data_IF_179994905335
#
_entry.id   IF_179994905335
#
_cell.length_a   1.000
_cell.length_b   1.000
_cell.length_c   1.000
_cell.angle_alpha   90.00
_cell.angle_beta   90.00
_cell.angle_gamma   90.00
#
_symmetry.space_group_name_H-M   'P 1'
#
loop_
_entity.id
_entity.type
_entity.pdbx_description
1 polymer ?
#
# COMPACT_ATOMS: atom_id res chain seq x y z
N UNK A 1 -24.89 5.61 -1.18
CA UNK A 1 -23.36 5.93 -1.07
C UNK A 1 -22.93 7.35 -1.04
N UNK A 2 -23.41 8.06 -1.34
CA UNK A 2 -22.83 9.64 -0.42
C UNK A 2 -22.72 9.30 1.09
N UNK A 3 -23.97 8.87 1.84
CA UNK A 3 -23.95 8.28 3.24
C UNK A 3 -22.79 7.93 3.53
N UNK A 4 -21.74 6.51 3.03
CA UNK A 4 -20.90 5.54 3.39
C UNK A 4 -19.49 6.24 3.02
N UNK A 5 -19.51 7.10 2.44
CA UNK A 5 -18.33 8.33 2.04
C UNK A 5 -18.10 9.17 3.40
N UNK A 6 -19.58 9.80 3.65
CA UNK A 6 -19.49 10.57 4.70
C UNK A 6 -19.39 9.86 6.02
N UNK A 7 -19.41 8.91 6.40
CA UNK A 7 -19.15 8.26 7.71
C UNK A 7 -17.90 7.82 7.37
N UNK A 8 -17.16 7.51 6.11
CA UNK A 8 -15.17 6.47 6.21
C UNK A 8 -15.12 8.11 6.47
N UNK A 9 -15.58 9.76 5.97
CA UNK A 9 -14.39 10.22 5.87
C UNK A 9 -14.56 11.33 7.95
N UNK A 10 -15.84 10.74 8.45
CA UNK A 10 -15.90 11.06 9.64
C UNK A 10 -14.83 10.62 10.19
N UNK A 11 -14.75 9.01 10.06
CA UNK A 11 -13.57 8.42 10.56
C UNK A 11 -12.49 8.38 10.98
N UNK A 12 -11.83 8.87 9.51
CA UNK A 12 -10.49 9.19 9.35
C UNK A 12 -10.24 10.61 10.30
N UNK A 13 -11.36 11.81 9.89
CA UNK A 13 -11.16 12.82 10.84
C UNK A 13 -11.14 12.13 12.35
N UNK A 14 -11.67 11.34 12.99
CA UNK A 14 -11.66 11.16 14.23
C UNK A 14 -10.32 10.32 14.77
N UNK A 15 -9.52 9.73 13.44
CA UNK A 15 -8.35 9.10 14.20
C UNK A 15 -6.92 10.41 13.97
N UNK A 16 -7.50 10.53 13.46
CA UNK A 16 -6.72 12.69 13.47
C UNK A 16 -6.39 13.36 14.62
N UNK A 17 -7.75 13.06 15.17
CA UNK A 17 -8.11 14.01 16.61
C UNK A 17 -7.22 13.51 17.54
N UNK A 18 -7.34 12.19 17.87
CA UNK A 18 -6.74 11.01 18.82
C UNK A 18 -5.07 11.24 19.18
N UNK A 19 -4.12 11.59 17.84
CA UNK A 19 -2.77 11.26 17.84
C UNK A 19 -2.51 12.81 18.97
N UNK A 20 -2.96 13.13 19.85
CA UNK A 20 -2.16 14.06 20.90
C UNK A 20 -2.09 13.81 22.16
N UNK A 21 -2.71 12.01 22.25
CA UNK A 21 -2.43 12.05 23.55
C UNK A 21 -1.95 10.72 23.87
N UNK A 22 -1.01 10.43 23.85
CA UNK A 22 -0.27 9.04 24.23
C UNK A 22 1.18 9.29 24.59
N UNK A 23 1.93 9.02 25.27
CA UNK A 23 3.28 8.68 24.66
C UNK A 23 4.00 7.27 24.25
N UNK A 24 3.13 6.43 23.59
CA UNK A 24 3.47 5.61 22.76
C UNK A 24 2.87 5.49 21.47
N UNK A 25 3.20 6.32 20.80
CA UNK A 25 4.04 6.58 20.04
C UNK A 25 3.88 5.70 18.36
N UNK A 26 2.93 5.40 17.74
CA UNK A 26 2.11 5.26 16.98
C UNK A 26 2.95 5.74 15.79
N UNK A 27 3.52 5.49 14.86
CA UNK A 27 4.29 6.58 13.72
C UNK A 27 3.58 6.22 12.58
N UNK A 28 2.88 7.53 11.48
CA UNK A 28 2.04 7.18 10.07
C UNK A 28 2.90 7.15 9.51
N UNK A 29 2.52 6.49 7.80
CA UNK A 29 3.35 6.99 6.77
C UNK A 29 2.53 7.20 5.36
N UNK A 30 2.15 7.95 5.00
CA UNK A 30 1.70 8.57 3.70
C UNK A 30 2.57 8.25 3.03
N UNK A 31 2.68 7.28 1.44
CA UNK A 31 3.72 7.16 0.91
C UNK A 31 3.34 7.33 -0.54
N UNK A 32 3.62 7.81 -1.50
CA UNK A 32 3.25 7.30 -2.94
C UNK A 32 4.24 6.39 -3.77
N UNK A 33 4.09 6.09 -4.90
CA UNK A 33 5.04 5.55 -5.47
C UNK A 33 4.36 5.31 -6.69
N UNK A 34 5.31 3.91 -7.70
CA UNK A 34 5.09 3.79 -8.79
C UNK A 34 5.85 2.45 -9.14
N UNK A 35 5.59 1.49 -10.20
CA UNK A 35 6.69 0.49 -10.45
C UNK A 35 6.39 -0.18 -11.58
N UNK A 36 7.49 -0.91 -12.42
CA UNK A 36 7.54 -1.41 -13.49
C UNK A 36 7.41 -3.13 -13.75
N UNK A 37 5.92 -3.32 -14.28
CA UNK A 37 5.88 -4.71 -14.11
C UNK A 37 7.30 -5.43 -15.04
N UNK A 38 7.37 -6.44 -14.31
CA UNK A 38 8.47 -7.38 -15.18
C UNK A 38 7.42 -8.67 -15.77
N UNK A 39 6.21 -8.53 -16.37
CA UNK A 39 5.14 -9.33 -17.26
C UNK A 39 4.63 -8.92 -18.11
N UNK A 40 4.41 -9.55 -18.74
CA UNK A 40 3.39 -9.05 -20.50
C UNK A 40 1.86 -9.50 -20.00
N UNK A 41 0.58 -8.40 -19.73
CA UNK A 41 0.84 -7.26 -20.52
C UNK A 41 1.41 -5.79 -19.58
N UNK A 42 2.77 -5.56 -19.86
CA UNK A 42 3.07 -4.70 -19.03
C UNK A 42 2.63 -3.18 -18.73
N UNK A 43 2.06 -3.05 -17.13
CA UNK A 43 1.16 -2.33 -16.47
C UNK A 43 2.33 -1.39 -15.55
N UNK A 44 2.55 0.22 -15.83
CA UNK A 44 2.93 0.85 -14.65
C UNK A 44 1.65 1.82 -13.49
N UNK A 45 1.64 0.38 -12.88
CA UNK A 45 0.92 1.66 -11.56
C UNK A 45 1.21 2.67 -10.72
N UNK A 46 -0.12 3.56 -10.74
CA UNK A 46 0.21 4.48 -9.28
C UNK A 46 -0.48 4.17 -8.32
N UNK A 47 0.23 3.72 -6.95
CA UNK A 47 0.15 3.90 -6.21
C UNK A 47 -0.13 4.66 -5.20
N UNK A 48 -0.87 4.91 -4.08
CA UNK A 48 -0.80 5.71 -2.62
C UNK A 48 -1.01 5.04 -1.56
N UNK A 49 -0.51 5.05 -0.93
CA UNK A 49 -0.39 4.16 0.62
C UNK A 49 -0.19 4.83 2.29
N UNK A 50 -1.18 4.46 2.94
CA UNK A 50 -1.21 4.92 4.13
C UNK A 50 -0.78 4.40 5.30
N UNK A 51 -0.16 4.01 6.03
CA UNK A 51 0.93 3.14 6.59
C UNK A 51 0.35 3.42 8.62
N UNK A 52 0.13 2.94 9.32
CA UNK A 52 0.53 3.21 10.61
C UNK A 52 1.51 2.43 11.06
N UNK A 53 2.61 2.35 12.01
CA UNK A 53 3.42 1.18 12.95
C UNK A 53 3.16 1.43 14.07
N UNK A 54 3.28 0.17 15.00
CA UNK A 54 3.52 0.43 16.24
C UNK A 54 5.07 -0.46 16.61
N UNK A 55 5.59 0.40 17.16
CA UNK A 55 7.61 0.40 17.43
C UNK A 55 7.36 -0.75 19.25
N UNK A 56 7.59 -2.17 18.46
CA UNK A 56 7.85 -3.05 18.97
C UNK A 56 9.32 -3.03 20.08
N UNK A 57 10.17 -2.66 19.15
CA UNK A 57 11.30 -1.96 19.63
C UNK A 57 12.23 -0.69 18.76
N UNK A 58 13.46 -0.44 19.74
CA UNK A 58 14.08 0.53 18.80
C UNK A 58 13.95 0.20 17.08
N UNK A 59 14.55 -1.05 16.45
CA UNK A 59 14.49 -1.27 15.19
C UNK A 59 13.31 -1.88 14.82
N UNK A 60 12.36 -2.59 15.41
CA UNK A 60 11.67 -3.13 14.91
C UNK A 60 10.23 -2.73 15.32
N UNK A 61 9.00 -2.78 14.04
CA UNK A 61 7.96 -1.47 14.36
C UNK A 61 6.85 -2.93 13.37
N UNK A 62 6.10 -3.15 13.93
CA UNK A 62 4.34 -3.54 13.08
C UNK A 62 3.71 -2.96 12.89
N UNK A 63 2.88 -3.25 11.90
CA UNK A 63 1.48 -2.34 11.37
C UNK A 63 0.78 -2.94 10.59
N UNK A 64 -0.01 -1.76 10.13
CA UNK A 64 -1.32 -2.35 8.90
C UNK A 64 -0.97 -1.00 8.07
N UNK A 65 -0.79 -1.35 6.88
CA UNK A 65 -1.68 -0.70 5.73
C UNK A 65 -2.89 -0.93 4.63
N UNK A 66 -3.07 0.31 4.29
CA UNK A 66 -4.22 0.99 2.80
C UNK A 66 -4.06 1.69 2.09
N UNK A 67 -4.46 1.54 1.38
CA UNK A 67 -4.45 2.53 0.11
C UNK A 67 -5.36 2.51 -1.12
N UNK A 68 -4.95 2.70 -2.12
CA UNK A 68 -5.14 2.65 -3.61
C UNK A 68 -4.33 2.78 -4.44
N UNK A 69 -4.22 1.57 -5.34
CA UNK A 69 -3.51 0.99 -6.18
C UNK A 69 -4.21 0.94 -7.75
N UNK A 70 -3.86 1.72 -8.73
CA UNK A 70 -4.00 2.25 -10.20
C UNK A 70 -3.57 1.18 -10.93
N UNK A 71 -3.80 0.06 -10.88
CA UNK A 71 -3.48 -0.44 -12.10
C UNK A 71 -5.04 -0.81 -13.18
N UNK A 72 -5.12 -1.40 -14.02
CA UNK A 72 -6.56 -1.78 -15.43
C UNK A 72 -7.42 -1.44 -14.41
N UNK A 73 -7.64 -2.26 -13.22
CA UNK A 73 -8.72 -2.13 -12.16
C UNK A 73 -8.15 -1.13 -11.17
N UNK A 74 -8.57 -0.24 -10.15
CA UNK A 74 -8.38 0.18 -8.62
C UNK A 74 -8.86 -0.97 -7.62
N UNK A 75 -7.16 -1.06 -7.36
CA UNK A 75 -7.31 -1.56 -5.88
C UNK A 75 -7.07 -1.24 -4.64
N UNK A 76 -8.04 -1.44 -3.20
CA UNK A 76 -7.86 -0.90 -2.24
C UNK A 76 -7.28 -2.47 -1.63
N UNK A 77 -5.46 -2.08 -1.27
CA UNK A 77 -4.73 -2.94 -0.57
C UNK A 77 -5.13 -2.82 1.04
N UNK A 78 -5.13 -3.80 2.28
CA UNK A 78 -5.06 -4.06 3.10
C UNK A 78 -4.48 -4.95 3.41
N UNK A 79 -3.14 -4.61 4.36
CA UNK A 79 -2.25 -5.77 4.19
C UNK A 79 -1.45 -5.26 6.13
N UNK A 80 -0.78 -6.40 6.69
CA UNK A 80 -0.17 -5.87 7.38
C UNK A 80 1.25 -5.77 7.40
N UNK A 81 2.12 -5.40 7.94
CA UNK A 81 3.35 -4.75 7.39
C UNK A 81 4.02 -5.15 8.72
N UNK A 82 5.74 -5.14 8.28
CA UNK A 82 6.72 -4.87 9.30
C UNK A 82 7.88 -4.53 9.18
N UNK A 83 8.60 -3.64 9.53
CA UNK A 83 10.02 -2.55 9.43
C UNK A 83 10.38 -3.31 10.15
N UNK A 84 12.07 -3.04 9.90
CA UNK A 84 13.27 -3.58 10.56
C UNK A 84 14.09 -2.54 10.26
N UNK A 85 14.71 -1.30 10.91
CA UNK A 85 15.73 -0.45 10.58
C UNK A 85 17.17 -1.58 11.20
N UNK A 86 17.47 -1.11 9.61
CA UNK A 86 19.01 -2.38 10.06
C UNK A 86 20.12 -1.36 11.15
N UNK A 87 20.17 -0.25 10.95
CA UNK A 87 21.07 0.22 12.08
C UNK A 87 19.98 1.30 13.27
N UNK A 88 20.83 1.56 14.03
CA UNK A 88 19.79 2.62 15.23
C UNK A 88 19.27 3.21 14.60
N UNK A 89 18.29 4.16 15.00
CA UNK A 89 17.50 5.35 14.31
C UNK A 89 18.41 6.72 14.58
N UNK A 90 18.72 7.11 13.44
CA UNK A 90 19.75 8.21 13.37
C UNK A 90 18.98 9.30 12.05
N UNK A 91 19.88 10.49 11.42
CA UNK A 91 19.49 10.94 10.33
C UNK A 91 19.53 10.66 9.26
N UNK A 92 19.98 9.26 8.84
CA UNK A 92 19.89 8.28 8.02
C UNK A 92 19.52 7.07 8.21
N UNK A 93 18.71 6.35 8.53
CA UNK A 93 17.89 4.93 8.34
C UNK A 93 17.84 4.01 7.81
N UNK A 94 19.07 3.11 7.39
CA UNK A 94 18.28 2.05 6.63
C UNK A 94 17.58 0.88 6.79
N UNK A 95 16.41 0.94 6.10
CA UNK A 95 15.35 -0.33 6.86
C UNK A 95 15.20 -1.37 5.65
N UNK A 96 14.79 -2.71 6.39
CA UNK A 96 13.36 -3.51 5.77
C UNK A 96 12.75 -3.25 5.83
N UNK A 97 11.51 -3.53 4.71
CA UNK A 97 10.04 -3.86 4.88
C UNK A 97 9.33 -5.02 4.41
N UNK A 98 8.72 -5.36 4.99
CA UNK A 98 7.80 -6.89 4.19
C UNK A 98 6.13 -6.68 4.78
N UNK A 99 5.30 -6.39 3.63
CA UNK A 99 3.92 -6.80 3.80
C UNK A 99 3.56 -7.85 3.38
N UNK A 100 2.28 -7.82 3.39
CA UNK A 100 1.47 -8.88 3.19
C UNK A 100 -0.05 -8.84 3.41
N UNK A 101 -1.44 -8.62 2.73
CA UNK A 101 -2.51 -8.96 2.89
C UNK A 101 -3.79 -9.26 1.80
N UNK A 102 -4.02 -8.45 1.38
CA UNK A 102 -5.74 -8.94 0.25
C UNK A 102 -5.71 -7.47 -0.63
N UNK A 103 -5.87 -6.90 -1.90
CA UNK A 103 -6.15 -6.07 -2.11
C UNK A 103 -7.73 -6.39 -2.76
N UNK A 104 -8.37 -5.29 -2.39
CA UNK A 104 -10.24 -5.63 -3.23
C UNK A 104 -10.49 -4.83 -4.13
N UNK A 105 -11.05 -5.08 -4.76
CA UNK A 105 -11.23 -4.87 -6.18
C UNK A 105 -12.04 -3.38 -6.13
N UNK A 106 -12.20 -2.35 -6.26
CA UNK A 106 -13.35 -1.04 -6.61
C UNK A 106 -14.31 -1.49 -7.38
N UNK A 107 -14.26 -1.82 -8.51
CA UNK A 107 -14.94 -2.38 -9.62
C UNK A 107 -15.78 -3.81 -9.35
N UNK A 108 -17.61 -3.58 -9.46
CA UNK A 108 -18.00 -5.00 -9.36
C UNK A 108 -17.52 -5.91 -10.74
N UNK A 109 -16.74 -5.56 -11.96
CA UNK A 109 -16.02 -6.69 -12.84
C UNK A 109 -14.92 -6.74 -12.50
N UNK A 110 -14.65 -6.37 -11.76
CA UNK A 110 -13.37 -7.55 -10.96
C UNK A 110 -12.98 -8.09 -9.87
N UNK A 111 -12.63 -8.81 -9.20
CA UNK A 111 -11.85 -9.37 -7.92
C UNK A 111 -10.66 -8.77 -7.43
N UNK A 112 -10.13 -8.65 -6.22
CA UNK A 112 -9.40 -8.53 -5.63
C UNK A 112 -8.80 -9.83 -5.08
N UNK A 113 -7.39 -9.69 -4.94
CA UNK A 113 -6.15 -10.97 -4.61
C UNK A 113 -5.26 -10.69 -3.54
N UNK A 114 -4.18 -11.61 -3.85
CA UNK A 114 -3.44 -11.59 -2.66
C UNK A 114 -2.40 -10.80 -3.18
N UNK A 115 -2.17 -9.51 -1.92
CA UNK A 115 -0.99 -8.41 -1.99
C UNK A 115 0.46 -9.05 -1.54
N UNK A 116 1.73 -9.01 -2.14
CA UNK A 116 2.74 -8.29 -1.37
C UNK A 116 3.61 -7.70 -1.40
N UNK A 117 4.17 -7.04 -0.64
CA UNK A 117 5.39 -6.15 -0.53
C UNK A 117 6.95 -6.50 -0.17
N UNK A 118 7.60 -5.91 -0.68
CA UNK A 118 9.13 -6.47 -0.04
C UNK A 118 9.59 -5.30 0.06
N UNK A 119 10.20 -4.61 0.44
CA UNK A 119 10.99 -3.29 0.14
C UNK A 119 12.89 -3.14 1.25
N UNK A 120 13.32 -2.39 0.36
CA UNK A 120 14.24 -1.72 1.01
C UNK A 120 14.59 -0.21 1.26
N UNK A 121 14.96 0.08 2.09
CA UNK A 121 14.72 1.92 1.99
C UNK A 121 15.75 2.56 2.63
N UNK A 122 15.27 3.73 2.77
CA UNK A 122 16.24 4.74 3.91
C UNK A 122 15.64 5.88 4.31
N UNK A 123 15.24 5.62 5.29
CA UNK A 123 14.60 7.25 6.11
C UNK A 123 15.89 8.06 6.14
N UNK A 124 15.10 9.54 5.93
CA UNK A 124 15.85 10.37 6.57
C UNK A 124 15.13 11.35 7.12
N UNK A 125 15.86 12.37 8.55
CA UNK A 125 15.35 12.59 9.45
C UNK A 125 15.10 14.30 9.33
N UNK A 126 14.12 15.21 8.41
CA UNK A 126 14.44 16.63 8.98
C UNK A 126 13.62 17.33 9.88
N UNK A 127 12.95 16.29 11.45
CA UNK A 127 13.40 16.69 12.71
C UNK A 127 12.62 15.81 13.38
N UNK A 128 12.54 16.09 14.29
CA UNK A 128 12.02 15.15 15.14
C UNK A 128 11.04 14.20 15.03
N UNK A 129 9.93 14.87 14.35
CA UNK A 129 8.47 14.49 14.20
C UNK A 129 8.76 14.04 13.14
N UNK A 130 9.45 14.47 11.69
CA UNK A 130 9.06 14.19 10.44
C UNK A 130 10.49 13.43 9.88
N UNK A 131 10.46 12.84 9.73
CA UNK A 131 11.39 11.55 8.54
C UNK A 131 10.77 11.67 6.84
N UNK A 132 11.26 12.16 6.03
CA UNK A 132 11.49 11.19 4.50
C UNK A 132 11.84 10.02 4.33
N UNK A 133 10.99 9.47 4.05
CA UNK A 133 11.12 7.83 3.34
C UNK A 133 11.39 7.76 1.56
N UNK A 134 12.76 6.65 1.10
CA UNK A 134 12.52 6.61 -0.47
C UNK A 134 12.74 4.97 0.16
N UNK A 135 12.32 4.24 -0.59
CA UNK A 135 12.22 3.01 -0.62
C UNK A 135 11.86 2.29 -2.35
N UNK A 136 12.87 1.16 -1.92
CA UNK A 136 12.69 0.48 -3.79
C UNK A 136 12.35 -1.12 -3.21
N UNK A 137 11.70 -1.68 -4.44
CA UNK A 137 11.21 -3.23 -3.62
C UNK A 137 10.33 -4.33 -4.79
N UNK A 138 9.96 -5.39 -4.53
CA UNK A 138 9.52 -5.86 -4.97
C UNK A 138 8.03 -6.25 -4.44
N UNK A 139 6.80 -6.02 -5.86
CA UNK A 139 5.60 -5.62 -5.22
C UNK A 139 4.94 -6.75 -5.91
N UNK A 140 4.25 -8.18 -5.38
CA UNK A 140 3.34 -8.72 -6.07
C UNK A 140 1.69 -8.58 -5.84
N UNK A 141 0.97 -8.47 -6.99
CA UNK A 141 -0.51 -8.21 -7.18
C UNK A 141 -1.73 -9.34 -7.77
N UNK A 142 -2.27 -9.77 -7.09
CA UNK A 142 -2.77 -11.05 -7.60
C UNK A 142 -4.06 -10.40 -8.20
N UNK A 143 -5.34 -10.24 -9.27
CA UNK A 143 -6.41 -10.00 -9.20
C UNK A 143 -7.09 -10.82 -9.90
N UNK A 144 -8.51 -10.74 -10.20
CA UNK A 144 -9.12 -11.22 -12.00
C UNK A 144 -9.71 -10.20 -12.02
N UNK A 145 -10.31 -10.03 -13.61
CA UNK A 145 -10.90 -8.92 -14.25
C UNK A 145 -12.28 -10.40 -15.09
N UNK A 146 -13.27 -9.97 -15.01
CA UNK A 146 -14.51 -10.05 -16.02
C UNK A 146 -14.29 -9.58 -17.44
N UNK A 147 -13.68 -10.24 -18.49
CA UNK A 147 -13.72 -10.04 -19.82
C UNK A 147 -15.03 -10.70 -20.22
N UNK A 148 -16.00 -9.81 -20.87
CA UNK A 148 -16.64 -9.69 -21.57
C UNK A 148 -16.56 -10.09 -22.91
N UNK A 149 -16.55 -11.63 -23.72
CA UNK A 149 -16.47 -10.91 -25.09
C UNK A 149 -17.83 -11.11 -26.10
N UNK A 150 -18.55 -10.06 -26.43
CA UNK A 150 -19.63 -9.86 -27.12
C UNK A 150 -19.60 -9.85 -28.35
N UNK A 151 -19.95 -11.14 -28.84
CA UNK A 151 -19.82 -10.91 -30.36
C UNK A 151 -21.72 -11.15 -31.10
N UNK A 152 -22.32 -11.15 -32.01
CA UNK A 152 -23.42 -10.87 -32.64
C UNK A 152 -24.34 -11.98 -32.37
N UNK A 153 -23.80 -12.75 -32.10
CA UNK A 153 -24.96 -14.15 -31.47
C UNK A 153 -25.18 -14.81 -30.29
N UNK A 154 -23.57 -14.72 -29.33
CA UNK A 154 -23.66 -14.81 -27.74
C UNK A 154 -22.29 -13.74 -27.32
N UNK A 155 -22.93 -13.66 -25.64
CA UNK A 155 -21.98 -13.21 -24.84
C UNK A 155 -21.51 -14.32 -24.03
N UNK A 156 -19.95 -14.36 -23.60
CA UNK A 156 -19.18 -15.50 -22.70
C UNK A 156 -18.87 -14.11 -22.11
N UNK A 157 -19.12 -14.31 -20.87
CA UNK A 157 -18.45 -14.03 -19.86
C UNK A 157 -17.08 -15.04 -19.20
N UNK A 158 -15.75 -14.71 -19.30
CA UNK A 158 -14.79 -15.27 -18.27
C UNK A 158 -14.01 -14.94 -18.05
N UNK A 159 -13.81 -15.29 -15.83
CA UNK A 159 -12.85 -14.53 -15.23
C UNK A 159 -11.04 -14.72 -15.83
N UNK A 160 -10.63 -13.07 -16.15
CA UNK A 160 -8.91 -13.50 -16.35
C UNK A 160 -8.49 -13.28 -15.02
N UNK A 161 -7.44 -14.34 -15.03
CA UNK A 161 -6.98 -14.08 -13.57
C UNK A 161 -5.01 -13.18 -13.87
N UNK A 162 -4.83 -12.19 -13.40
CA UNK A 162 -3.50 -11.68 -13.80
C UNK A 162 -2.71 -11.24 -12.37
N UNK A 163 -1.84 -11.96 -12.27
CA UNK A 163 -0.61 -11.45 -11.48
C UNK A 163 0.50 -10.34 -12.05
N UNK A 164 0.55 -9.11 -10.86
CA UNK A 164 1.68 -8.61 -11.49
C UNK A 164 2.69 -8.86 -10.51
N UNK A 165 4.06 -8.14 -11.44
CA UNK A 165 5.19 -8.46 -10.61
C UNK A 165 5.73 -7.76 -10.91
N UNK A 166 5.99 -6.17 -10.06
CA UNK A 166 6.46 -5.23 -9.74
C UNK A 166 7.83 -4.87 -9.07
N UNK A 167 8.49 -4.14 -9.83
CA UNK A 167 9.79 -3.64 -9.43
C UNK A 167 9.22 -2.09 -8.86
N UNK A 168 9.10 -1.89 -7.79
CA UNK A 168 8.18 -0.27 -7.32
C UNK A 168 9.36 0.40 -6.43
N UNK A 169 9.22 1.70 -6.48
CA UNK A 169 10.05 2.70 -6.39
C UNK A 169 8.87 3.24 -5.35
N UNK A 170 8.84 4.02 -3.81
CA UNK A 170 8.04 4.64 -3.26
C UNK A 170 8.74 5.73 -2.26
N UNK A 171 8.16 6.93 -2.69
CA UNK A 171 8.72 8.06 -1.64
C UNK A 171 7.33 8.42 -0.75
N UNK A 172 8.01 8.83 0.83
CA UNK A 172 6.63 8.77 1.50
C UNK A 172 7.55 9.56 3.00
N UNK A 173 6.59 10.06 3.30
CA UNK A 173 6.01 11.03 4.75
C UNK A 173 6.17 10.56 5.77
N UNK A 174 6.94 10.36 7.23
CA UNK A 174 7.06 9.70 8.34
C UNK A 174 6.42 11.21 9.09
N UNK A 175 5.57 10.30 10.17
CA UNK A 175 5.21 11.40 11.25
C UNK A 175 4.11 10.73 12.81
#
# INVERSE_FOLDING_TARGET
MKRIIFAVSFLFVSFLVKGQASERNFTYVAATGTGIDMNEPSYTPFMVHVLTYYPISKRFSTGIGTGLSFYEVTLIPLFANAKLAITQPRKFTPFVEFGSGYAFAANKNANGGFHLNSSLGVQYALSEKIKLQLSAGYELQKLERLKKSENDYFTAGFAEKLTHHLLSVKVGIVF
#
